data_IF_444496595666
#
_entry.id   IF_444496595666
#
_cell.length_a   1.000
_cell.length_b   1.000
_cell.length_c   1.000
_cell.angle_alpha   90.00
_cell.angle_beta   90.00
_cell.angle_gamma   90.00
#
_symmetry.space_group_name_H-M   'P 1'
#
loop_
_entity.id
_entity.type
_entity.pdbx_description
1 polymer ?
#
# COMPACT_ATOMS: atom_id res chain seq x y z
N UNK A 1 -2.12 -26.99 17.56
CA UNK A 1 -1.62 -26.40 16.55
C UNK A 1 -0.23 -26.93 16.72
N UNK A 2 0.00 -28.00 15.25
CA UNK A 2 1.31 -28.41 15.44
C UNK A 2 2.50 -27.22 14.51
N UNK A 3 3.02 -26.83 15.45
CA UNK A 3 4.31 -25.93 14.47
C UNK A 3 5.08 -26.33 13.43
N UNK A 4 4.71 -26.80 12.47
CA UNK A 4 5.84 -27.12 11.25
C UNK A 4 6.82 -25.99 10.53
N UNK A 5 8.14 -26.22 11.01
CA UNK A 5 9.57 -25.48 10.11
C UNK A 5 9.93 -26.29 8.85
N UNK A 6 10.45 -25.57 8.34
CA UNK A 6 11.11 -26.34 6.81
C UNK A 6 12.25 -26.60 7.80
N UNK A 7 13.10 -27.57 7.39
CA UNK A 7 14.65 -28.19 7.40
C UNK A 7 15.44 -27.24 7.13
N UNK A 8 15.09 -26.09 6.08
CA UNK A 8 16.35 -25.48 5.25
C UNK A 8 14.98 -24.51 4.58
N UNK A 9 15.79 -23.47 3.72
CA UNK A 9 14.82 -22.51 3.09
C UNK A 9 14.33 -22.87 1.50
N UNK A 10 13.27 -22.62 1.64
CA UNK A 10 11.98 -23.23 0.67
C UNK A 10 12.41 -22.11 -0.46
N UNK A 11 11.94 -23.03 -1.57
CA UNK A 11 11.87 -22.08 -2.90
C UNK A 11 10.46 -21.68 -3.39
N UNK A 12 9.93 -20.54 -2.63
CA UNK A 12 8.86 -20.51 -2.91
C UNK A 12 8.22 -18.95 -3.59
N UNK A 13 7.01 -18.92 -4.36
CA UNK A 13 6.83 -17.62 -4.56
C UNK A 13 5.85 -16.86 -3.63
N UNK A 14 5.60 -16.14 -3.57
CA UNK A 14 4.90 -14.91 -2.62
C UNK A 14 3.72 -14.20 -3.58
N UNK A 15 2.25 -14.56 -3.39
CA UNK A 15 1.57 -13.62 -4.00
C UNK A 15 1.05 -12.70 -2.56
N UNK A 16 0.98 -11.42 -3.47
CA UNK A 16 0.25 -10.27 -2.33
C UNK A 16 -0.94 -9.88 -2.88
N UNK A 17 -1.18 -9.01 -1.99
CA UNK A 17 -2.90 -8.36 -2.19
C UNK A 17 -4.13 -9.41 -1.69
N UNK A 18 -3.87 -9.45 -0.63
CA UNK A 18 -4.91 -10.74 0.39
C UNK A 18 -4.75 -11.94 -0.55
N UNK A 19 -4.26 -12.60 -1.44
CA UNK A 19 -4.10 -13.35 -2.50
C UNK A 19 -4.80 -15.00 -1.53
N UNK A 20 -4.71 -14.95 -0.32
CA UNK A 20 -5.50 -16.55 0.31
C UNK A 20 -6.87 -15.83 0.67
N UNK A 21 -7.25 -14.66 0.68
CA UNK A 21 -8.77 -14.53 1.03
C UNK A 21 -9.67 -15.28 -0.12
N UNK A 22 -10.60 -16.22 0.64
CA UNK A 22 -11.46 -16.97 -0.40
C UNK A 22 -12.56 -15.58 -0.22
N UNK A 23 -12.68 -14.91 -1.22
CA UNK A 23 -13.48 -14.01 -1.50
C UNK A 23 -13.44 -13.51 -2.79
N UNK A 24 -15.16 -13.29 -3.43
CA UNK A 24 -14.87 -12.54 -4.93
C UNK A 24 -14.24 -11.36 -5.03
N UNK A 25 -13.64 -10.85 -6.42
CA UNK A 25 -13.65 -9.34 -6.41
C UNK A 25 -11.59 -9.35 -6.37
N UNK A 26 -10.83 -9.95 -7.26
CA UNK A 26 -9.90 -9.62 -7.77
C UNK A 26 -8.50 -10.28 -6.90
N UNK A 27 -8.72 -10.97 -5.85
CA UNK A 27 -7.39 -11.47 -5.19
C UNK A 27 -7.25 -12.67 -5.65
N UNK A 28 -8.10 -13.59 -6.65
CA UNK A 28 -7.60 -14.40 -7.15
C UNK A 28 -6.99 -14.18 -8.69
N UNK A 29 -7.25 -12.96 -9.15
CA UNK A 29 -7.05 -12.72 -10.61
C UNK A 29 -5.64 -13.12 -11.26
N UNK A 30 -4.37 -12.96 -10.50
CA UNK A 30 -3.02 -13.19 -10.98
C UNK A 30 -2.92 -14.68 -10.75
N UNK A 31 -3.68 -14.79 -9.57
CA UNK A 31 -3.39 -16.92 -9.84
C UNK A 31 -3.94 -17.23 -11.06
N UNK A 32 -5.30 -16.95 -10.98
CA UNK A 32 -6.03 -17.33 -12.03
C UNK A 32 -5.44 -17.40 -13.54
N UNK A 33 -5.06 -15.63 -13.92
CA UNK A 33 -3.91 -15.91 -14.95
C UNK A 33 -3.35 -17.14 -15.31
N UNK A 34 -2.53 -17.08 -13.99
CA UNK A 34 -1.21 -18.21 -14.36
C UNK A 34 -1.80 -20.02 -14.37
N UNK A 35 -2.77 -19.90 -13.64
CA UNK A 35 -3.05 -21.46 -13.80
C UNK A 35 -4.38 -21.91 -14.89
N UNK A 36 -5.58 -20.73 -15.01
CA UNK A 36 -6.47 -21.05 -16.20
C UNK A 36 -6.22 -20.27 -17.36
N UNK A 37 -5.37 -19.48 -17.48
CA UNK A 37 -5.13 -18.25 -18.85
C UNK A 37 -6.02 -17.40 -18.77
N UNK A 38 -6.68 -17.30 -17.84
CA UNK A 38 -8.28 -16.87 -18.11
C UNK A 38 -8.82 -15.86 -16.25
N UNK A 39 -8.48 -14.47 -16.47
CA UNK A 39 -9.03 -13.73 -15.20
C UNK A 39 -10.02 -14.27 -14.72
N UNK A 40 -11.31 -14.75 -15.12
CA UNK A 40 -12.55 -15.00 -14.52
C UNK A 40 -12.91 -16.32 -14.26
N UNK A 41 -11.68 -17.24 -14.55
CA UNK A 41 -11.65 -18.56 -13.99
C UNK A 41 -12.08 -18.40 -12.17
N UNK A 42 -13.36 -19.59 -11.86
CA UNK A 42 -12.90 -19.87 -10.80
C UNK A 42 -14.34 -18.80 -10.12
N UNK A 43 -14.70 -17.25 -10.58
CA UNK A 43 -15.40 -16.71 -9.75
C UNK A 43 -16.81 -17.14 -9.46
N UNK A 44 -17.25 -18.20 -9.86
CA UNK A 44 -18.55 -19.06 -9.29
C UNK A 44 -18.32 -19.57 -8.23
N UNK A 45 -17.03 -20.32 -7.73
CA UNK A 45 -16.67 -21.02 -6.94
C UNK A 45 -15.18 -20.74 -6.20
N UNK A 46 -15.32 -19.33 -5.81
CA UNK A 46 -13.82 -18.75 -5.23
C UNK A 46 -13.93 -19.56 -3.78
N UNK A 47 -14.97 -19.86 -3.08
CA UNK A 47 -14.30 -20.60 -2.05
C UNK A 47 -14.60 -21.68 -1.53
N UNK A 48 -14.72 -22.60 -2.70
CA UNK A 48 -14.60 -24.26 -2.84
C UNK A 48 -13.51 -24.34 -4.20
N UNK A 49 -13.00 -23.62 -4.60
CA UNK A 49 -12.11 -24.25 -5.52
C UNK A 49 -10.62 -23.89 -5.02
N UNK A 50 -10.42 -23.21 -3.85
CA UNK A 50 -8.94 -23.18 -3.75
C UNK A 50 -7.98 -24.28 -3.38
N UNK A 51 -8.95 -24.87 -3.26
CA UNK A 51 -8.08 -26.47 -3.10
C UNK A 51 -7.45 -27.17 -4.35
N UNK A 52 -8.14 -26.85 -5.34
CA UNK A 52 -7.83 -27.08 -6.96
C UNK A 52 -6.80 -26.34 -7.57
N UNK A 53 -7.16 -25.13 -7.16
CA UNK A 53 -5.92 -23.91 -7.71
C UNK A 53 -5.09 -23.93 -7.06
N UNK A 54 -5.05 -24.38 -5.91
CA UNK A 54 -3.41 -24.83 -4.73
C UNK A 54 -2.42 -26.05 -5.84
N UNK A 55 -3.41 -27.15 -6.29
CA UNK A 55 -3.15 -28.12 -6.81
C UNK A 55 -2.19 -27.92 -8.16
N UNK A 56 -3.32 -26.88 -9.04
CA UNK A 56 -2.98 -26.85 -10.40
C UNK A 56 -1.28 -25.19 -10.23
N UNK A 57 -0.94 -24.48 -9.25
CA UNK A 57 -0.36 -24.04 -9.08
C UNK A 57 0.68 -25.12 -9.00
N UNK A 58 0.76 -25.64 -7.97
CA UNK A 58 2.14 -26.91 -7.55
C UNK A 58 2.25 -27.54 -9.09
N UNK A 59 1.53 -28.06 -10.12
CA UNK A 59 1.70 -28.64 -11.15
C UNK A 59 2.61 -28.00 -11.96
N UNK A 60 1.86 -26.15 -11.96
CA UNK A 60 2.85 -25.11 -12.99
C UNK A 60 4.13 -25.41 -12.13
N UNK A 61 3.98 -24.72 -10.81
CA UNK A 61 5.39 -24.73 -10.02
C UNK A 61 6.42 -25.20 -10.40
N UNK A 62 6.24 -26.90 -10.68
CA UNK A 62 7.06 -28.14 -11.06
C UNK A 62 8.42 -27.60 -12.04
N UNK A 63 7.73 -26.72 -13.25
CA UNK A 63 8.58 -26.71 -14.32
C UNK A 63 9.77 -25.79 -13.82
N UNK A 64 9.53 -25.30 -12.77
CA UNK A 64 10.48 -24.03 -12.68
C UNK A 64 11.43 -24.49 -11.00
N UNK A 65 10.88 -25.82 -10.49
CA UNK A 65 11.30 -26.58 -9.13
C UNK A 65 10.63 -25.08 -8.04
N UNK A 66 9.63 -24.74 -7.52
CA UNK A 66 8.77 -23.92 -7.29
C UNK A 66 8.06 -25.06 -6.22
N UNK A 67 8.64 -24.92 -4.89
CA UNK A 67 8.66 -25.93 -3.98
C UNK A 67 7.03 -25.46 -2.73
N UNK A 68 6.45 -24.34 -3.24
CA UNK A 68 5.61 -23.78 -2.50
C UNK A 68 4.78 -22.57 -2.57
N UNK A 69 3.81 -21.93 -2.27
CA UNK A 69 3.41 -20.53 -2.36
C UNK A 69 2.89 -20.22 -0.67
N UNK A 70 3.42 -18.84 -1.08
CA UNK A 70 3.08 -18.00 0.21
C UNK A 70 2.06 -17.07 -0.35
N UNK A 71 0.82 -17.00 0.40
CA UNK A 71 -0.15 -15.91 0.24
C UNK A 71 -0.80 -15.03 1.34
N UNK A 72 -1.30 -13.82 1.07
CA UNK A 72 -1.48 -13.42 2.29
C UNK A 72 -3.12 -13.12 2.00
N UNK A 73 -3.43 -13.45 3.94
CA UNK A 73 -4.48 -12.99 4.02
C UNK A 73 -4.64 -12.58 5.90
N UNK A 74 -5.53 -12.02 6.46
CA UNK A 74 -5.87 -11.19 7.40
C UNK A 74 -5.39 -12.30 8.62
N UNK A 75 -6.10 -13.98 8.02
CA UNK A 75 -6.33 -15.12 9.71
C UNK A 75 -6.19 -16.57 8.70
N UNK A 76 -5.71 -17.20 9.34
CA UNK A 76 -5.51 -18.60 9.35
C UNK A 76 -6.59 -19.16 8.88
N UNK A 77 -7.04 -19.60 8.26
CA UNK A 77 -7.80 -20.71 7.61
C UNK A 77 -8.22 -22.07 7.75
N UNK A 78 -9.61 -22.71 8.46
CA UNK A 78 -9.80 -24.25 8.52
C UNK A 78 -9.52 -24.43 7.32
N UNK A 79 -9.60 -26.14 6.94
CA UNK A 79 -9.53 -26.54 5.35
C UNK A 79 -11.11 -26.58 4.80
N UNK A 80 -10.90 -26.12 3.44
CA UNK A 80 -12.27 -25.69 2.82
C UNK A 80 -13.35 -26.63 2.27
N UNK A 81 -13.42 -27.74 3.49
CA UNK A 81 -14.14 -28.68 2.26
C UNK A 81 -14.84 -28.73 3.37
N UNK A 82 -15.36 -28.32 4.22
CA UNK A 82 -16.49 -28.14 5.35
C UNK A 82 -17.46 -27.09 5.80
N UNK A 83 -18.82 -26.97 4.59
CA UNK A 83 -19.78 -26.30 5.45
C UNK A 83 -19.56 -26.49 6.75
N UNK A 84 -20.03 -25.05 7.39
CA UNK A 84 -20.14 -25.88 8.66
C UNK A 84 -21.61 -26.11 8.80
N UNK A 85 -23.04 -27.25 9.57
CA UNK A 85 -24.11 -27.41 9.98
C UNK A 85 -23.42 -25.90 10.56
N UNK A 86 -24.45 -25.04 11.00
CA UNK A 86 -24.63 -23.93 12.26
C UNK A 86 -24.40 -24.24 13.43
N UNK A 87 -23.04 -23.84 14.05
CA UNK A 87 -21.81 -24.18 14.67
C UNK A 87 -22.16 -23.22 16.04
N UNK A 88 -23.34 -22.23 15.53
CA UNK A 88 -23.66 -21.65 17.18
C UNK A 88 -23.98 -22.42 18.30
N UNK A 89 -24.44 -23.99 18.24
CA UNK A 89 -25.00 -24.58 19.39
C UNK A 89 -23.64 -25.62 19.59
N UNK A 90 -22.46 -25.59 18.79
CA UNK A 90 -21.19 -26.03 19.46
C UNK A 90 -19.87 -25.21 19.37
N UNK A 91 -20.24 -24.16 19.68
CA UNK A 91 -19.26 -23.00 19.71
C UNK A 91 -18.82 -22.87 21.14
N UNK A 92 -17.82 -24.21 21.26
CA UNK A 92 -17.58 -23.87 22.92
C UNK A 92 -17.12 -22.22 23.33
N UNK A 93 -17.11 -21.88 24.54
CA UNK A 93 -16.04 -20.78 25.31
C UNK A 93 -14.82 -20.95 24.60
N UNK A 94 -13.85 -22.29 24.28
CA UNK A 94 -13.17 -22.16 23.96
C UNK A 94 -12.50 -21.63 22.45
N UNK A 95 -13.62 -22.37 21.37
CA UNK A 95 -13.97 -21.97 20.02
C UNK A 95 -13.98 -19.95 20.23
N UNK A 96 -15.10 -19.67 20.73
CA UNK A 96 -15.35 -18.17 20.47
C UNK A 96 -13.74 -17.66 20.93
N UNK A 97 -13.33 -17.77 22.03
CA UNK A 97 -11.61 -17.41 22.45
C UNK A 97 -11.12 -17.83 21.20
N UNK A 98 -10.68 -18.58 20.83
CA UNK A 98 -10.28 -18.89 19.38
C UNK A 98 -10.10 -17.71 18.32
N UNK A 99 -11.72 -17.69 17.98
CA UNK A 99 -11.72 -16.65 16.64
C UNK A 99 -11.31 -15.31 17.37
N UNK A 100 -11.30 -14.93 18.65
CA UNK A 100 -10.62 -13.57 19.35
C UNK A 100 -9.64 -13.50 18.65
N UNK A 101 -9.15 -14.89 19.50
CA UNK A 101 -7.32 -15.19 20.03
C UNK A 101 -6.58 -14.58 18.24
N UNK A 102 -7.20 -15.35 17.02
CA UNK A 102 -6.59 -15.21 16.03
C UNK A 102 -6.85 -14.04 15.18
N UNK A 103 -8.22 -13.10 15.71
CA UNK A 103 -7.96 -11.35 15.25
C UNK A 103 -7.18 -11.05 15.62
N UNK A 104 -6.76 -11.31 17.01
CA UNK A 104 -5.84 -10.35 17.70
C UNK A 104 -4.09 -10.10 16.94
N UNK A 105 -4.05 -11.75 17.08
CA UNK A 105 -2.51 -12.30 16.29
C UNK A 105 -2.68 -11.87 15.13
N UNK A 106 -4.03 -11.99 13.89
CA UNK A 106 -3.50 -11.17 13.16
C UNK A 106 -3.05 -9.21 13.24
N UNK A 107 -3.29 -8.54 13.71
CA UNK A 107 -3.44 -7.34 14.57
C UNK A 107 -2.13 -6.88 14.54
N UNK A 108 -1.25 -7.78 15.22
CA UNK A 108 0.17 -8.08 15.44
C UNK A 108 0.79 -7.68 14.26
N UNK A 109 0.59 -8.19 13.02
CA UNK A 109 1.22 -8.48 12.15
C UNK A 109 0.61 -7.21 10.39
N UNK A 110 0.21 -6.15 11.03
CA UNK A 110 -0.07 -5.39 10.44
C UNK A 110 0.69 -4.36 9.85
N UNK A 111 1.71 -4.10 10.84
CA UNK A 111 2.70 -3.39 10.84
C UNK A 111 4.16 -3.52 10.50
N UNK A 112 4.07 -5.09 10.89
CA UNK A 112 5.36 -5.69 11.30
C UNK A 112 5.61 -6.73 10.09
N UNK A 113 6.49 -6.47 9.39
CA UNK A 113 7.00 -7.96 8.30
C UNK A 113 7.15 -9.10 9.25
N UNK A 114 6.92 -10.37 8.31
CA UNK A 114 6.82 -11.59 8.91
C UNK A 114 8.28 -11.96 8.09
N UNK A 115 9.33 -12.44 9.53
CA UNK A 115 10.54 -12.57 9.51
C UNK A 115 10.79 -13.58 8.91
N UNK A 116 9.66 -14.86 9.02
CA UNK A 116 9.63 -16.40 8.93
C UNK A 116 9.82 -16.32 6.91
N UNK A 117 9.64 -15.40 6.07
CA UNK A 117 9.67 -15.19 4.79
C UNK A 117 10.61 -14.13 4.48
N UNK A 118 11.07 -14.21 3.48
CA UNK A 118 12.29 -13.50 2.51
C UNK A 118 11.47 -13.27 1.46
N UNK A 119 11.46 -11.88 1.37
CA UNK A 119 11.26 -11.60 -0.42
C UNK A 119 12.18 -11.43 -1.16
N UNK A 120 12.37 -11.13 -2.55
CA UNK A 120 13.16 -11.05 -3.10
C UNK A 120 13.05 -10.24 -4.46
N UNK A 121 12.85 -8.15 -3.95
CA UNK A 121 12.39 -7.31 -4.97
C UNK A 121 13.05 -7.61 -5.99
N UNK A 122 14.28 -8.08 -6.05
CA UNK A 122 14.71 -7.96 -7.21
C UNK A 122 14.31 -8.97 -8.59
N UNK A 123 13.62 -9.45 -7.82
CA UNK A 123 12.64 -10.40 -8.94
C UNK A 123 11.04 -10.39 -8.96
N UNK A 124 10.69 -9.21 -8.25
CA UNK A 124 8.92 -8.70 -8.00
C UNK A 124 8.23 -8.30 -9.44
N UNK A 125 7.44 -9.22 -9.70
CA UNK A 125 6.37 -9.02 -10.67
C UNK A 125 5.63 -7.98 -10.59
N UNK A 126 4.84 -7.25 -10.95
CA UNK A 126 3.18 -6.17 -10.58
C UNK A 126 2.86 -5.72 -11.87
N UNK A 127 1.53 -6.21 -11.93
CA UNK A 127 0.45 -5.64 -13.13
C UNK A 127 0.30 -4.10 -12.98
N UNK A 128 0.55 -3.44 -11.59
CA UNK A 128 0.81 -1.89 -11.43
C UNK A 128 1.65 -1.38 -12.18
N UNK A 129 2.22 -1.89 -13.25
CA UNK A 129 3.01 -0.65 -14.03
C UNK A 129 2.77 -0.50 -15.37
N UNK A 130 2.64 0.80 -15.96
CA UNK A 130 2.59 1.13 -16.89
C UNK A 130 2.66 0.87 -17.75
N UNK A 131 3.67 -0.30 -18.27
CA UNK A 131 3.43 -1.07 -19.50
C UNK A 131 2.36 -1.81 -19.71
N UNK A 132 1.36 -1.81 -19.09
CA UNK A 132 -0.05 -2.94 -19.07
C UNK A 132 -0.99 -1.74 -19.36
N UNK A 133 -0.90 -1.43 -20.35
CA UNK A 133 -2.01 -0.11 -20.97
C UNK A 133 -3.18 -0.32 -20.57
N UNK A 134 -3.06 -2.11 -21.11
CA UNK A 134 -5.28 -2.11 -20.80
C UNK A 134 -5.73 -2.24 -19.18
N UNK A 135 -4.61 -1.65 -18.38
CA UNK A 135 -4.86 -1.60 -16.78
C UNK A 135 -4.64 -0.48 -16.16
N UNK A 136 -4.69 0.62 -17.06
CA UNK A 136 -4.12 1.73 -17.17
C UNK A 136 -5.40 2.44 -15.95
N UNK A 137 -6.89 2.25 -16.35
CA UNK A 137 -7.78 2.49 -15.69
C UNK A 137 -7.63 3.11 -14.42
N UNK A 138 -7.20 1.68 -13.69
CA UNK A 138 -7.25 0.75 -12.26
C UNK A 138 -6.41 2.14 -11.60
N UNK A 139 -5.49 3.39 -12.16
CA UNK A 139 -4.58 4.23 -10.96
C UNK A 139 -5.76 5.49 -11.38
N UNK A 140 -7.23 5.03 -11.46
CA UNK A 140 -8.14 6.29 -11.56
C UNK A 140 -9.52 5.84 -10.12
N UNK A 141 -9.25 4.59 -10.05
CA UNK A 141 -10.13 3.93 -9.27
C UNK A 141 -9.74 3.66 -7.49
N UNK A 142 -9.91 3.42 -6.79
CA UNK A 142 -10.18 3.25 -5.30
C UNK A 142 -9.74 2.19 -5.19
N UNK A 143 -8.61 1.87 -4.62
CA UNK A 143 -7.78 0.39 -4.26
C UNK A 143 -8.45 -0.85 -4.47
N UNK A 144 -9.29 -0.74 -3.47
CA UNK A 144 -10.41 -1.95 -3.37
C UNK A 144 -11.48 -1.92 -4.38
N UNK A 145 -11.39 -1.70 -5.64
CA UNK A 145 -11.98 -1.37 -7.10
C UNK A 145 -11.27 -2.06 -8.43
N UNK A 146 -10.04 -2.13 -7.88
CA UNK A 146 -8.83 -2.49 -8.42
C UNK A 146 -9.08 -4.09 -9.04
N UNK A 147 -8.69 -4.85 -10.41
CA UNK A 147 -8.89 -5.53 -10.75
C UNK A 147 -8.05 -5.86 -11.79
N UNK A 148 -7.94 -7.16 -12.29
CA UNK A 148 -7.25 -7.70 -13.57
C UNK A 148 -8.16 -7.81 -14.59
N UNK A 149 -9.67 -7.91 -14.31
CA UNK A 149 -10.72 -7.98 -15.84
C UNK A 149 -9.98 -7.37 -16.85
N UNK A 150 -10.18 -6.13 -16.71
CA UNK A 150 -9.76 -5.40 -18.27
C UNK A 150 -8.44 -5.71 -18.89
N UNK A 151 -7.58 -6.86 -17.86
CA UNK A 151 -6.16 -7.30 -18.86
C UNK A 151 -6.24 -8.01 -20.25
N UNK A 152 -5.70 -6.92 -21.17
CA UNK A 152 -5.64 -8.04 -22.24
C UNK A 152 -4.79 -8.79 -22.70
N UNK A 153 -4.86 -9.77 -23.83
CA UNK A 153 -4.18 -10.94 -24.03
C UNK A 153 -3.40 -10.20 -24.54
N UNK A 154 -2.29 -8.87 -25.44
CA UNK A 154 -1.08 -8.37 -25.73
C UNK A 154 -0.33 -8.17 -24.04
N UNK A 155 -1.30 -7.97 -22.84
CA UNK A 155 -0.40 -7.39 -21.50
C UNK A 155 -0.66 -8.92 -20.82
N UNK A 156 -1.16 -9.57 -21.21
CA UNK A 156 -1.34 -11.07 -20.27
C UNK A 156 0.27 -11.78 -20.58
N UNK A 157 0.14 -11.98 -22.46
CA UNK A 157 1.38 -12.42 -22.59
C UNK A 157 2.65 -11.76 -22.02
N UNK A 158 3.09 -10.22 -22.17
CA UNK A 158 3.85 -9.88 -21.54
C UNK A 158 4.23 -9.80 -20.19
N UNK A 159 3.10 -9.93 -19.52
CA UNK A 159 2.90 -10.39 -18.02
C UNK A 159 3.82 -11.76 -17.88
N UNK A 160 3.05 -12.74 -18.62
CA UNK A 160 3.54 -14.34 -18.55
C UNK A 160 5.11 -14.55 -18.65
N UNK A 161 5.77 -13.58 -19.59
CA UNK A 161 6.62 -14.06 -20.07
C UNK A 161 7.99 -12.97 -19.51
N UNK A 162 7.32 -11.99 -18.86
CA UNK A 162 8.14 -11.78 -17.48
C UNK A 162 8.36 -12.19 -16.21
N UNK A 163 6.98 -12.69 -15.99
CA UNK A 163 7.13 -13.83 -14.90
C UNK A 163 7.95 -15.29 -15.25
N UNK A 164 8.17 -15.62 -16.08
CA UNK A 164 9.02 -16.52 -16.41
C UNK A 164 10.52 -16.66 -16.91
N UNK A 165 10.69 -15.59 -16.70
CA UNK A 165 11.77 -14.59 -17.03
C UNK A 165 12.57 -14.24 -15.39
N UNK A 166 11.93 -13.81 -14.91
CA UNK A 166 11.91 -13.35 -13.40
C UNK A 166 12.54 -14.68 -12.80
N UNK A 167 11.57 -15.84 -12.90
CA UNK A 167 11.07 -16.24 -11.77
C UNK A 167 13.06 -17.53 -12.11
N UNK A 168 13.26 -17.38 -13.83
CA UNK A 168 14.25 -18.99 -13.84
C UNK A 168 15.72 -17.53 -14.18
N UNK A 169 15.69 -16.27 -14.23
CA UNK A 169 16.57 -15.39 -13.73
C UNK A 169 17.08 -15.54 -12.25
N UNK A 170 16.20 -15.99 -10.99
CA UNK A 170 16.00 -16.30 -10.04
C UNK A 170 16.63 -17.94 -9.24
N UNK A 171 16.04 -18.51 -10.02
CA UNK A 171 16.44 -20.00 -10.24
C UNK A 171 17.96 -20.25 -10.50
N UNK A 172 18.50 -19.09 -11.25
CA UNK A 172 19.68 -19.63 -11.97
C UNK A 172 20.89 -18.64 -10.50
N UNK A 173 20.00 -17.71 -10.34
CA UNK A 173 21.11 -16.75 -9.28
C UNK A 173 21.48 -17.41 -8.10
N UNK A 174 22.24 -18.20 -8.00
CA UNK A 174 22.71 -19.29 -6.81
C UNK A 174 23.17 -18.22 -6.09
N UNK A 175 23.82 -17.26 -6.72
CA UNK A 175 25.45 -16.48 -5.61
C UNK A 175 24.87 -14.84 -5.53
N UNK A 176 23.85 -14.29 -5.95
CA UNK A 176 23.56 -13.31 -5.97
C UNK A 176 24.27 -12.35 -7.03
N UNK A 177 24.67 -13.28 -8.11
CA UNK A 177 25.78 -12.23 -9.29
C UNK A 177 24.50 -11.52 -10.17
N UNK A 178 24.70 -10.42 -10.46
CA UNK A 178 23.29 -10.07 -11.76
C UNK A 178 22.14 -8.83 -10.83
N UNK A 179 22.59 -8.89 -9.42
CA UNK A 179 21.05 -8.57 -8.74
C UNK A 179 21.92 -7.04 -8.13
N UNK A 180 21.41 -5.63 -8.02
CA UNK A 180 22.34 -4.61 -7.31
C UNK A 180 22.67 -4.39 -6.01
N UNK A 181 21.93 -5.36 -5.17
CA UNK A 181 22.32 -5.37 -3.73
C UNK A 181 21.13 -4.53 -2.47
N UNK A 182 20.78 -3.35 -3.82
CA UNK A 182 19.79 -2.67 -3.15
C UNK A 182 18.83 -3.16 -1.89
N UNK A 183 18.43 -2.52 -0.98
CA UNK A 183 17.54 -3.02 0.08
C UNK A 183 16.06 -2.28 -0.36
N UNK A 184 15.63 -2.48 -0.97
CA UNK A 184 14.15 -2.50 -1.69
C UNK A 184 13.13 -1.96 -0.80
N UNK A 185 12.84 -2.78 -0.03
CA UNK A 185 12.35 -2.99 1.22
C UNK A 185 12.28 -1.79 1.67
N UNK A 186 12.99 -1.91 2.42
CA UNK A 186 13.73 -0.76 3.13
C UNK A 186 14.04 0.52 2.72
N UNK A 187 13.99 1.07 1.67
CA UNK A 187 13.56 2.24 0.97
C UNK A 187 12.16 2.51 0.86
N UNK A 188 11.84 1.73 0.54
CA UNK A 188 10.20 1.71 0.41
C UNK A 188 9.48 2.16 1.63
N UNK A 189 9.93 1.57 2.85
CA UNK A 189 9.39 1.88 4.24
C UNK A 189 9.93 2.87 4.82
N UNK A 190 11.15 3.48 3.96
CA UNK A 190 11.23 4.79 4.66
C UNK A 190 10.71 5.93 3.97
N UNK A 191 10.31 5.78 2.68
CA UNK A 191 9.22 7.04 2.06
C UNK A 191 8.12 6.95 3.22
N UNK A 192 7.59 5.85 3.31
CA UNK A 192 6.35 5.71 4.41
C UNK A 192 6.41 6.60 5.77
N UNK A 193 7.69 6.05 6.13
CA UNK A 193 7.63 6.35 7.71
C UNK A 193 7.97 7.84 7.59
N UNK A 194 8.85 8.19 6.52
CA UNK A 194 9.67 9.81 6.54
C UNK A 194 8.53 10.71 6.73
N UNK A 195 6.94 10.07 5.77
CA UNK A 195 6.35 11.46 5.18
C UNK A 195 4.53 11.13 5.72
N UNK A 196 4.65 9.96 5.87
CA UNK A 196 3.20 9.73 6.26
C UNK A 196 2.51 10.12 7.12
N UNK A 197 2.91 10.14 8.39
CA UNK A 197 2.64 10.65 9.58
C UNK A 197 2.51 12.32 9.16
N UNK A 198 3.28 13.45 8.58
CA UNK A 198 3.41 14.39 8.26
C UNK A 198 2.44 14.92 7.35
N UNK A 199 2.32 13.83 6.42
CA UNK A 199 1.08 14.23 5.90
C UNK A 199 -0.52 13.77 6.48
N UNK A 200 -0.23 12.94 6.89
CA UNK A 200 -1.32 12.81 8.10
C UNK A 200 -1.76 14.04 8.90
N UNK A 201 -0.61 14.72 9.57
CA UNK A 201 -0.82 15.92 10.41
C UNK A 201 -1.21 17.73 9.60
N UNK A 202 -0.67 17.27 8.16
CA UNK A 202 -1.38 18.50 7.20
C UNK A 202 -2.57 18.30 7.32
N UNK A 203 -3.21 17.32 6.52
CA UNK A 203 -4.59 16.77 6.58
C UNK A 203 -5.37 17.59 7.98
N UNK A 204 -5.00 16.98 8.98
CA UNK A 204 -5.91 16.88 10.35
C UNK A 204 -5.59 18.90 10.31
N UNK A 205 -4.65 19.24 10.61
CA UNK A 205 -4.67 20.48 10.76
C UNK A 205 -5.20 21.72 9.30
N UNK A 206 -5.50 20.98 8.25
CA UNK A 206 -6.61 21.76 7.28
C UNK A 206 -7.81 21.23 7.40
N UNK A 207 -7.87 20.27 7.81
CA UNK A 207 -9.67 19.39 8.00
C UNK A 207 -10.54 19.99 9.20
N UNK A 208 -9.62 19.96 10.33
CA UNK A 208 -10.23 19.83 11.72
C UNK A 208 -10.40 21.54 12.05
N UNK A 209 -10.91 22.33 10.99
CA UNK A 209 -10.76 24.10 11.41
C UNK A 209 -11.87 24.20 12.04
N UNK A 210 -11.94 24.63 13.53
CA UNK A 210 -12.64 25.55 13.95
C UNK A 210 -13.53 26.94 13.02
N UNK A 211 -14.78 26.96 13.51
CA UNK A 211 -15.19 27.81 12.65
C UNK A 211 -14.84 29.56 12.61
N UNK A 212 -14.37 29.65 14.21
CA UNK A 212 -13.75 30.67 14.89
C UNK A 212 -12.40 30.80 14.50
N UNK A 213 -11.79 30.20 13.77
CA UNK A 213 -10.47 29.61 13.44
C UNK A 213 -9.66 31.44 12.58
N UNK A 214 -8.38 31.66 12.82
CA UNK A 214 -7.70 32.61 12.19
C UNK A 214 -7.01 32.00 11.25
N UNK A 215 -7.67 32.49 9.98
CA UNK A 215 -6.72 31.89 8.80
C UNK A 215 -5.08 31.64 8.67
N UNK A 216 -4.99 32.52 8.86
CA UNK A 216 -3.54 33.62 9.20
C UNK A 216 -2.30 32.46 9.90
N UNK A 217 -2.89 31.74 11.19
CA UNK A 217 -2.51 30.36 11.85
C UNK A 217 -2.82 29.51 10.96
N UNK A 218 -4.04 29.15 10.39
CA UNK A 218 -4.12 27.72 9.84
C UNK A 218 -3.23 27.76 8.27
N UNK A 219 -2.87 29.02 7.63
CA UNK A 219 -1.96 29.14 6.66
C UNK A 219 -0.59 28.91 7.13
N UNK A 220 -0.38 29.58 8.55
CA UNK A 220 0.74 29.25 8.99
C UNK A 220 1.44 28.16 9.70
N UNK A 221 0.09 27.15 9.98
CA UNK A 221 0.48 25.74 10.44
C UNK A 221 0.64 24.97 9.29
N UNK A 222 -0.39 24.79 7.91
CA UNK A 222 0.16 24.09 6.79
C UNK A 222 1.54 24.43 6.33
N UNK A 223 1.99 25.71 6.22
CA UNK A 223 3.15 25.86 5.79
C UNK A 223 4.34 25.21 6.70
N UNK A 224 3.91 25.31 7.46
CA UNK A 224 5.49 24.45 8.27
C UNK A 224 5.60 23.12 8.42
N UNK A 225 4.10 22.61 8.31
CA UNK A 225 3.77 20.93 7.91
C UNK A 225 4.45 20.77 6.29
N UNK A 226 4.11 21.19 5.21
CA UNK A 226 4.52 21.11 3.89
C UNK A 226 6.22 21.19 3.97
N UNK A 227 6.54 22.49 4.82
CA UNK A 227 7.95 22.40 4.81
C UNK A 227 8.75 21.21 5.64
N UNK A 228 8.41 20.72 6.47
CA UNK A 228 8.58 19.88 7.50
C UNK A 228 8.78 18.39 6.56
N UNK A 229 8.12 18.33 5.25
CA UNK A 229 8.08 17.16 4.61
C UNK A 229 9.65 17.65 3.50
N UNK A 230 10.14 18.81 3.52
CA UNK A 230 10.93 19.03 2.32
C UNK A 230 12.20 20.07 3.21
N UNK A 231 12.31 20.01 4.44
CA UNK A 231 13.08 20.62 5.23
C UNK A 231 14.70 20.36 4.68
N UNK A 232 14.77 18.64 4.67
CA UNK A 232 16.21 18.42 4.36
C UNK A 232 16.49 18.80 2.94
N UNK A 233 16.13 18.86 2.05
CA UNK A 233 16.27 19.37 0.57
C UNK A 233 16.23 20.78 0.01
N UNK A 234 16.28 21.94 1.63
CA UNK A 234 16.13 22.90 0.96
C UNK A 234 17.26 23.77 1.41
N UNK A 235 17.61 24.75 0.81
CA UNK A 235 18.41 25.91 0.98
C UNK A 235 17.86 26.95 1.38
N UNK A 236 17.78 26.87 2.97
CA UNK A 236 17.18 28.34 3.75
C UNK A 236 17.89 29.28 3.60
N UNK A 237 18.84 29.35 3.01
CA UNK A 237 19.65 30.67 2.59
C UNK A 237 18.89 31.07 1.16
N UNK A 238 18.98 30.54 0.48
CA UNK A 238 18.23 30.84 -0.81
C UNK A 238 16.50 31.13 -0.56
N UNK A 239 15.95 30.24 0.27
CA UNK A 239 14.49 30.03 0.38
C UNK A 239 13.68 31.53 0.86
N UNK A 240 14.59 31.91 2.14
CA UNK A 240 14.23 33.00 2.88
C UNK A 240 15.06 34.19 2.37
N UNK A 241 15.59 34.24 1.50
CA UNK A 241 16.94 35.58 1.17
C UNK A 241 15.54 36.77 0.85
N UNK A 242 16.24 37.83 1.68
CA UNK A 242 15.68 39.07 2.05
C UNK A 242 15.53 39.60 0.27
N UNK A 243 13.78 39.75 0.06
CA UNK A 243 13.65 40.18 -1.18
C UNK A 243 13.33 39.57 -2.39
N UNK A 244 13.46 38.38 -2.10
CA UNK A 244 13.03 37.20 -3.05
C UNK A 244 12.05 37.49 -3.99
N UNK A 245 11.91 37.47 -4.66
CA UNK A 245 11.18 37.45 -5.86
C UNK A 245 10.34 36.47 -6.14
N UNK A 246 8.65 36.31 -6.26
CA UNK A 246 7.47 34.92 -6.42
C UNK A 246 8.59 34.12 -7.52
N UNK A 247 8.71 34.62 -8.50
CA UNK A 247 9.51 34.01 -9.22
C UNK A 247 10.71 33.66 -9.40
N UNK A 248 11.68 33.80 -8.06
CA UNK A 248 12.69 33.62 -7.71
C UNK A 248 12.26 32.09 -6.75
N UNK A 249 11.41 32.82 -5.69
CA UNK A 249 10.79 31.12 -4.77
C UNK A 249 10.66 30.48 -5.54
N UNK A 250 9.56 30.13 -6.66
CA UNK A 250 8.87 28.94 -7.55
C UNK A 250 10.56 28.67 -8.19
N UNK A 251 11.27 29.44 -8.63
CA UNK A 251 12.45 28.52 -8.86
C UNK A 251 13.27 27.39 -8.38
N UNK A 252 13.62 28.28 -7.22
CA UNK A 252 14.49 27.69 -5.62
C UNK A 252 13.33 26.51 -5.31
N UNK A 253 12.16 26.12 -5.64
CA UNK A 253 11.15 24.92 -4.85
C UNK A 253 11.07 24.09 -5.93
N UNK A 254 10.75 24.74 -7.17
CA UNK A 254 11.04 23.51 -8.24
C UNK A 254 12.47 22.57 -8.12
N UNK A 255 13.29 23.28 -7.84
CA UNK A 255 14.72 22.70 -7.37
C UNK A 255 15.09 21.69 -6.12
N UNK A 256 14.23 21.98 -5.35
CA UNK A 256 13.42 21.64 -3.87
C UNK A 256 13.04 20.18 -4.12
N UNK A 257 11.77 20.17 -4.97
CA UNK A 257 10.78 19.40 -5.64
C UNK A 257 11.48 18.12 -6.25
N UNK A 258 12.70 18.50 -7.30
CA UNK A 258 13.49 17.21 -7.67
C UNK A 258 14.26 17.19 -7.06
N UNK A 259 14.71 17.62 -6.17
CA UNK A 259 16.15 16.75 -5.27
C UNK A 259 15.23 15.93 -4.35
N UNK A 260 14.20 16.21 -3.55
CA UNK A 260 13.32 15.70 -2.76
C UNK A 260 12.57 14.42 -3.73
N UNK A 261 12.35 14.20 -4.81
CA UNK A 261 11.67 12.96 -5.52
C UNK A 261 12.79 11.97 -5.90
N UNK A 262 13.97 12.76 -5.28
CA UNK A 262 15.25 11.10 -6.01
C UNK A 262 16.38 11.06 -4.59
N UNK A 263 15.66 11.57 -3.41
CA UNK A 263 16.71 11.63 -2.55
C UNK A 263 16.69 10.21 -1.98
N UNK A 264 16.04 9.31 -2.41
CA UNK A 264 15.84 7.53 -1.50
C UNK A 264 16.96 7.18 -2.69
N UNK A 265 16.97 7.52 -3.94
CA UNK A 265 17.68 6.93 -5.53
C UNK A 265 18.39 7.20 -6.25
N UNK A 266 18.74 8.73 -5.94
CA UNK A 266 19.56 9.06 -6.92
C UNK A 266 20.86 9.31 -6.96
N UNK A 267 21.63 8.25 -6.05
CA UNK A 267 22.54 7.15 -5.84
C UNK A 267 22.98 6.04 -6.45
N UNK A 268 21.70 5.39 -6.64
CA UNK A 268 21.50 4.23 -7.27
C UNK A 268 21.86 4.31 -8.88
N UNK A 269 21.93 5.27 -9.49
CA UNK A 269 22.47 5.78 -10.91
C UNK A 269 23.78 5.19 -11.57
N UNK A 270 24.74 5.20 -10.32
CA UNK A 270 25.88 4.35 -10.35
C UNK A 270 26.48 3.82 -11.05
N UNK A 271 27.71 3.69 -11.62
CA UNK A 271 28.39 2.29 -12.54
C UNK A 271 27.96 0.95 -11.39
N UNK A 272 28.40 1.50 -10.75
CA UNK A 272 28.22 -0.12 -9.71
C UNK A 272 27.20 -1.05 -9.30
N UNK A 273 25.74 -0.18 -9.61
CA UNK A 273 24.43 -0.93 -9.32
C UNK A 273 24.06 -1.02 -11.03
N UNK A 274 24.39 -2.75 -10.88
CA UNK A 274 23.68 -3.43 -12.04
C UNK A 274 22.46 -3.64 -11.52
N UNK A 275 21.26 -2.93 -11.72
CA UNK A 275 19.68 -3.16 -11.51
C UNK A 275 19.16 -4.26 -12.60
N UNK A 276 18.50 -4.89 -12.65
CA UNK A 276 17.66 -6.13 -13.07
C UNK A 276 16.34 -4.57 -13.34
N UNK A 277 15.33 -5.36 -14.24
CA UNK A 277 14.12 -4.79 -15.08
C UNK A 277 13.19 -4.41 -13.68
N UNK A 278 13.33 -5.50 -12.76
CA UNK A 278 12.26 -5.55 -11.64
C UNK A 278 12.66 -3.97 -11.06
N UNK A 279 14.15 -3.81 -10.53
CA UNK A 279 14.63 -3.14 -9.61
C UNK A 279 15.02 -1.62 -10.39
N UNK A 280 15.09 -1.85 -12.05
CA UNK A 280 14.42 -0.06 -12.21
C UNK A 280 13.21 0.39 -12.20
N UNK A 281 12.03 -1.06 -12.24
CA UNK A 281 10.79 -0.79 -11.68
C UNK A 281 10.24 0.26 -10.20
N UNK A 282 10.91 -0.35 -9.50
CA UNK A 282 11.02 -0.26 -8.17
C UNK A 282 11.78 1.20 -7.96
N UNK A 283 12.92 1.33 -8.47
CA UNK A 283 13.22 2.47 -8.61
C UNK A 283 12.47 3.89 -9.21
N UNK A 284 11.82 3.57 -9.89
CA UNK A 284 10.87 4.69 -10.55
C UNK A 284 9.39 4.95 -9.93
N UNK A 285 8.80 3.31 -9.61
CA UNK A 285 7.96 3.86 -8.28
C UNK A 285 7.98 4.38 -7.44
N UNK A 286 9.67 4.38 -6.63
CA UNK A 286 9.67 5.24 -5.39
C UNK A 286 9.98 6.40 -6.23
N UNK A 287 10.96 6.68 -7.05
CA UNK A 287 10.57 8.06 -7.59
C UNK A 287 9.70 9.14 -7.90
N UNK A 288 8.45 8.25 -8.64
CA UNK A 288 7.47 8.71 -8.91
C UNK A 288 6.55 8.98 -7.60
N UNK A 289 6.19 8.22 -6.46
CA UNK A 289 5.89 8.51 -5.42
C UNK A 289 6.55 9.51 -4.61
N UNK A 290 8.22 9.89 -4.58
CA UNK A 290 8.33 10.78 -4.05
C UNK A 290 8.62 12.08 -4.99
N UNK A 291 8.45 12.07 -5.96
CA UNK A 291 7.94 12.89 -7.12
C UNK A 291 6.55 13.69 -6.70
N UNK A 292 5.36 13.22 -6.58
CA UNK A 292 4.13 13.44 -6.32
C UNK A 292 4.11 13.97 -4.88
N UNK A 293 4.53 13.38 -4.39
CA UNK A 293 4.68 14.29 -2.31
C UNK A 293 5.66 15.28 -2.25
N UNK A 294 6.51 15.68 -3.22
CA UNK A 294 7.70 16.65 -2.86
C UNK A 294 6.58 17.74 -3.85
N UNK A 295 5.95 17.79 -4.89
CA UNK A 295 5.79 18.32 -5.37
C UNK A 295 4.36 19.41 -4.93
N UNK A 296 3.41 18.46 -5.07
CA UNK A 296 2.29 18.66 -3.78
C UNK A 296 2.83 19.24 -2.46
N UNK A 297 3.91 19.34 -1.95
CA UNK A 297 4.17 19.93 -0.67
C UNK A 297 5.01 20.95 -1.24
N UNK A 298 5.41 21.35 -2.35
CA UNK A 298 6.34 22.64 -2.52
C UNK A 298 5.63 23.71 -2.91
N UNK A 299 4.00 23.07 -3.55
CA UNK A 299 3.22 23.81 -4.16
C UNK A 299 2.25 24.56 -2.90
N UNK A 300 2.29 23.46 -2.04
CA UNK A 300 1.64 24.19 -0.67
C UNK A 300 2.73 25.11 0.29
N UNK A 301 3.72 24.90 0.28
CA UNK A 301 4.76 25.64 0.29
C UNK A 301 4.79 27.05 0.54
N UNK A 302 4.83 27.36 -0.91
CA UNK A 302 5.06 28.18 -1.82
C UNK A 302 3.77 28.96 -1.66
N UNK A 303 2.74 28.94 -2.11
CA UNK A 303 1.38 29.51 -1.94
C UNK A 303 1.14 29.60 -0.31
N UNK A 304 1.40 29.06 0.71
CA UNK A 304 1.38 29.76 1.64
C UNK A 304 2.22 30.70 2.45
N UNK A 305 3.52 30.36 1.94
CA UNK A 305 4.61 31.57 1.69
C UNK A 305 4.27 32.70 1.02
N UNK A 306 3.74 33.09 0.13
CA UNK A 306 3.05 34.08 -0.58
C UNK A 306 1.74 34.89 -0.23
N UNK A 307 1.06 33.83 0.67
CA UNK A 307 -0.51 34.15 1.40
C UNK A 307 0.20 35.18 2.90
N UNK A 308 1.17 34.71 3.26
CA UNK A 308 1.73 35.02 4.56
C UNK A 308 2.37 36.49 4.31
N UNK A 309 3.40 36.40 3.27
CA UNK A 309 4.04 38.01 3.04
C UNK A 309 3.04 38.99 2.23
N UNK A 310 1.92 38.37 1.86
CA UNK A 310 1.22 39.75 1.48
C UNK A 310 -0.16 39.72 2.07
N UNK A 311 -0.71 39.29 2.95
CA UNK A 311 -1.64 39.27 3.76
C UNK A 311 -3.02 39.77 3.11
N UNK A 312 -3.71 39.20 2.30
CA UNK A 312 -5.21 39.90 1.41
C UNK A 312 -6.20 40.13 2.34
N UNK A 313 -6.40 41.10 2.00
CA UNK A 313 -7.54 42.14 2.60
C UNK A 313 -8.37 40.89 2.57
N UNK A 314 -9.02 40.75 1.41
CA UNK A 314 -9.98 39.49 1.05
C UNK A 314 -9.39 38.36 1.37
N UNK A 315 -9.87 38.08 3.42
CA UNK A 315 -9.40 36.80 3.57
C UNK A 315 -9.93 35.61 2.94
N UNK A 316 -10.97 35.96 1.93
CA UNK A 316 -11.06 34.50 1.28
C UNK A 316 -11.02 33.51 -0.02
N UNK A 317 -10.11 34.51 -0.37
CA UNK A 317 -8.90 33.68 -1.02
C UNK A 317 -8.12 33.01 -0.39
N UNK A 318 -7.71 32.82 0.70
CA UNK A 318 -6.66 32.53 1.76
C UNK A 318 -7.84 30.90 2.42
N UNK A 319 -8.93 31.40 2.13
CA UNK A 319 -10.00 30.24 2.82
C UNK A 319 -9.96 29.73 1.07
N UNK A 320 -10.10 29.51 0.33
CA UNK A 320 -10.25 29.11 -0.98
C UNK A 320 -8.59 27.97 -1.39
N UNK A 321 -7.49 28.67 -1.01
CA UNK A 321 -6.21 27.60 -0.41
C UNK A 321 -6.38 26.67 0.06
N UNK A 322 -6.57 27.26 1.15
CA UNK A 322 -6.77 26.28 2.12
C UNK A 322 -7.47 24.97 2.12
N UNK A 323 -8.97 25.34 1.08
CA UNK A 323 -9.90 23.94 0.91
C UNK A 323 -9.26 23.45 -0.37
N UNK A 324 -8.65 24.13 -1.28
CA UNK A 324 -7.83 23.59 -2.60
C UNK A 324 -6.57 22.52 -1.94
N UNK A 325 -5.99 22.77 -1.26
CA UNK A 325 -5.06 21.97 0.36
C UNK A 325 -5.56 20.73 0.58
N UNK A 326 -6.78 21.07 1.30
CA UNK A 326 -7.01 20.26 1.26
C UNK A 326 -7.91 18.75 0.60
N UNK A 327 -8.47 19.17 -0.62
CA UNK A 327 -8.61 18.28 -1.62
C UNK A 327 -7.39 17.49 -1.90
N UNK A 328 -6.06 18.27 -2.49
CA UNK A 328 -5.03 17.80 -3.02
C UNK A 328 -4.34 17.13 -1.75
N UNK A 329 -4.43 16.89 -0.36
CA UNK A 329 -3.77 16.19 0.05
C UNK A 329 -5.02 15.05 0.75
N UNK A 330 -5.84 15.28 0.55
CA UNK A 330 -7.04 13.47 0.32
C UNK A 330 -7.06 13.15 -0.63
N UNK A 331 -6.73 13.68 -1.85
CA UNK A 331 -6.24 13.17 -3.37
C UNK A 331 -4.86 12.29 -3.27
N UNK A 332 -3.81 13.01 -2.62
CA UNK A 332 -2.92 12.42 -2.63
C UNK A 332 -2.93 10.88 -1.46
N UNK A 333 -3.38 11.35 -0.29
CA UNK A 333 -3.53 10.84 0.67
C UNK A 333 -4.28 9.11 -0.07
N UNK A 334 -5.42 9.60 -0.54
CA UNK A 334 -6.28 8.39 -1.43
C UNK A 334 -5.67 7.72 -2.47
N UNK A 335 -4.83 8.42 -3.31
CA UNK A 335 -3.88 7.62 -3.98
C UNK A 335 -2.77 6.91 -3.52
N UNK A 336 -1.69 7.17 -2.14
CA UNK A 336 -1.03 6.29 -1.87
C UNK A 336 -1.73 5.40 -0.97
N UNK A 337 -2.83 5.26 -0.07
CA UNK A 337 -3.36 4.12 0.28
C UNK A 337 -2.64 3.27 0.93
N UNK A 338 -2.05 4.14 1.67
CA UNK A 338 -1.08 3.54 2.62
C UNK A 338 -1.70 2.87 3.81
N UNK A 339 -1.56 1.51 4.14
CA UNK A 339 -2.28 0.68 5.19
C UNK A 339 -1.44 1.80 6.64
N UNK A 340 -1.20 2.48 7.03
CA UNK A 340 -0.71 3.07 8.26
C UNK A 340 -1.73 4.01 8.38
N UNK A 341 -2.46 4.83 7.70
CA UNK A 341 -3.92 5.38 8.06
C UNK A 341 -4.99 4.90 8.58
N UNK A 342 -4.78 3.42 8.25
CA UNK A 342 -5.63 2.74 8.52
C UNK A 342 -6.28 2.00 9.73
N UNK A 343 -6.29 3.30 10.88
CA UNK A 343 -5.85 3.37 12.53
C UNK A 343 -7.00 3.48 13.12
N UNK A 344 -7.28 2.88 14.38
CA UNK A 344 -8.60 3.34 15.18
C UNK A 344 -8.48 4.94 15.56
N UNK A 345 -9.62 5.59 15.59
CA UNK A 345 -9.50 6.78 16.42
C UNK A 345 -8.97 7.39 17.39
N UNK A 346 -8.26 6.01 18.45
CA UNK A 346 -7.86 6.49 19.65
C UNK A 346 -7.18 4.58 19.74
N UNK A 347 -6.02 5.19 20.51
CA UNK A 347 -5.59 3.85 21.09
C UNK A 347 -6.45 3.01 22.43
N UNK A 348 -6.84 1.61 21.30
CA UNK A 348 -7.60 0.72 21.94
C UNK A 348 -7.31 0.99 23.28
N UNK A 349 -8.23 0.21 24.29
CA UNK A 349 -8.11 -0.02 26.02
C UNK A 349 -7.85 -1.49 25.89
N UNK A 350 -7.08 -1.95 27.30
CA UNK A 350 -6.61 -2.90 27.85
C UNK A 350 -7.54 -4.38 27.08
N UNK A 351 -9.06 -3.79 27.29
CA UNK A 351 -9.76 -5.39 26.81
C UNK A 351 -10.52 -4.79 25.43
N UNK A 352 -9.72 -4.08 24.39
CA UNK A 352 -10.26 -3.74 23.16
C UNK A 352 -8.82 -3.97 22.21
N UNK A 353 -9.41 -4.77 21.08
CA UNK A 353 -8.53 -4.18 19.64
C UNK A 353 -9.16 -3.49 18.76
N UNK A 354 -8.26 -2.97 17.68
CA UNK A 354 -8.34 -2.22 16.74
C UNK A 354 -9.17 -3.11 15.64
N UNK A 355 -10.22 -2.73 15.86
CA UNK A 355 -10.98 -3.68 14.17
C UNK A 355 -10.51 -2.50 12.79
N UNK A 356 -10.17 -3.10 11.97
CA UNK A 356 -10.37 -3.13 10.89
C UNK A 356 -11.22 -3.86 10.47
N UNK A 357 -11.93 -3.10 9.54
CA UNK A 357 -13.10 -3.81 8.39
C UNK A 357 -12.81 -4.08 7.06
N UNK A 358 -12.51 -5.89 7.42
CA UNK A 358 -11.91 -6.95 6.17
C UNK A 358 -12.64 -7.98 5.96
N UNK A 359 -12.40 -9.06 5.00
CA UNK A 359 -12.73 -10.44 5.37
C UNK A 359 -11.81 -11.06 5.80
N UNK A 360 -12.24 -12.51 6.90
CA UNK A 360 -13.52 -12.62 6.93
C UNK A 360 -14.26 -11.82 8.14
N UNK A 361 -14.01 -11.09 8.17
CA UNK A 361 -14.54 -10.34 9.40
C UNK A 361 -15.63 -9.68 8.85
N UNK A 362 -15.81 -8.95 7.85
CA UNK A 362 -17.31 -8.48 7.35
C UNK A 362 -17.05 -9.22 5.90
N UNK A 363 -18.60 -9.22 5.14
CA UNK A 363 -18.85 -9.28 3.77
C UNK A 363 -18.66 -8.45 3.45
N UNK A 364 -17.70 -8.40 2.46
CA UNK A 364 -17.23 -6.90 1.84
C UNK A 364 -17.89 -7.25 0.42
N UNK A 365 -19.04 -7.99 0.49
CA UNK A 365 -19.46 -8.64 -1.12
C UNK A 365 -20.97 -7.64 -0.80
N UNK A 366 -21.73 -6.89 0.13
CA UNK A 366 -23.15 -5.90 0.26
C UNK A 366 -22.25 -4.60 0.03
N UNK A 367 -22.48 -4.49 -1.17
CA UNK A 367 -22.13 -2.54 -1.32
C UNK A 367 -23.66 -2.17 -1.29
N UNK A 368 -24.40 -2.41 -1.31
CA UNK A 368 -25.65 -2.07 -1.06
C UNK A 368 -26.09 -1.62 0.58
N UNK A 369 -25.51 -2.13 1.56
CA UNK A 369 -25.92 -2.17 3.14
C UNK A 369 -24.83 -1.88 3.89
N UNK A 370 -23.41 -1.46 3.68
CA UNK A 370 -21.89 -1.51 4.63
C UNK A 370 -22.06 0.01 5.15
N UNK A 371 -22.69 -0.45 6.51
CA UNK A 371 -21.86 0.04 7.49
C UNK A 371 -20.35 0.67 6.93
N UNK A 372 -19.94 1.99 7.51
CA UNK A 372 -18.42 2.64 7.02
C UNK A 372 -17.75 1.82 7.09
N UNK A 373 -16.69 1.23 6.51
CA UNK A 373 -15.82 0.64 7.22
C UNK A 373 -14.46 1.26 7.30
N UNK A 374 -14.89 1.68 8.88
CA UNK A 374 -14.23 2.41 9.23
C UNK A 374 -13.83 1.93 10.22
N UNK A 375 -12.04 1.73 10.83
CA UNK A 375 -11.28 1.34 12.08
C UNK A 375 -12.07 1.76 13.30
N UNK A 376 -12.44 0.91 14.21
CA UNK A 376 -12.63 1.19 15.89
C UNK A 376 -12.41 0.46 16.50
N UNK A 377 -12.36 0.63 17.66
CA UNK A 377 -11.64 -0.13 19.34
C UNK A 377 -12.84 -0.97 19.35
N UNK A 378 -12.98 -2.01 19.37
CA UNK A 378 -13.66 -3.24 19.99
C UNK A 378 -13.79 -3.83 20.86
N UNK A 379 -14.52 -4.60 21.96
CA UNK A 379 -14.41 -5.23 22.87
C UNK A 379 -14.04 -7.04 22.05
N UNK A 380 -14.45 -8.17 23.20
CA UNK A 380 -14.34 -8.99 22.46
C UNK A 380 -15.49 -9.60 22.43
N UNK A 381 -16.49 -9.35 23.10
CA UNK A 381 -18.19 -9.33 23.63
C UNK A 381 -18.83 -8.95 21.69
N UNK A 382 -18.59 -7.95 21.22
CA UNK A 382 -18.28 -7.25 20.05
C UNK A 382 -18.09 -8.15 19.05
N UNK A 383 -17.06 -8.74 19.00
CA UNK A 383 -16.29 -9.97 17.85
C UNK A 383 -17.22 -10.65 17.43
N UNK A 384 -17.57 -10.66 16.00
CA UNK A 384 -18.51 -11.92 15.38
C UNK A 384 -17.76 -12.03 14.02
N UNK A 385 -16.85 -13.19 13.85
CA UNK A 385 -16.68 -13.84 12.20
C UNK A 385 -17.97 -14.01 11.55
N UNK A 386 -17.66 -13.11 10.25
CA UNK A 386 -19.00 -13.82 9.13
C UNK A 386 -18.51 -14.76 8.54
N UNK A 387 -18.99 -16.06 9.42
CA UNK A 387 -18.63 -17.51 8.08
C UNK A 387 -19.25 -17.55 7.24
#
# INVERSE_FOLDING_TARGET
MYTYAATRPLRTLYFDGFSSSKQGGGVFDMQNIIVYDDVHAGEWDWFFGDLERGKMLCEWGRQYGIEGFVREEATYEPPARWSPPDMSPWMTPYGEWHQWSMYRAASWHHTRPDTRVTVHPEYLVTLYDPVYSSLAANNRLPRLEHGLVDLSDEDRETFLEELDGAIRAWNNNTKGEGVSGVDWVAIAQAVVDRTGDTLAELHALISDIPPAANVTEVVSNARLAAFALLMPYVDHAALFAPGITTAERSSVLAAVSKRCSVVFTGHIDAPAYQLTSQERRLKHAVEGVSQRICSFSSGVLEEALNLLDTLPEDRTIAWNSVATWREGVEDLMGWLGWAMWERCPRMCGLDEQCYIPMWPLDRLTELDEAAPLVPRCIKKEDFKMVL
#
